data_IF_662085531469
#
_entry.id   IF_662085531469
#
_cell.length_a   1.000
_cell.length_b   1.000
_cell.length_c   1.000
_cell.angle_alpha   90.00
_cell.angle_beta   90.00
_cell.angle_gamma   90.00
#
_symmetry.space_group_name_H-M   'P 1'
#
loop_
_entity.id
_entity.type
_entity.pdbx_description
1 polymer ?
#
# COMPACT_ATOMS: atom_id res chain seq x y z
N UNK A 1 27.18 -85.23 -17.67
CA UNK A 1 26.59 -84.47 -16.90
C UNK A 1 27.26 -82.84 -17.52
N UNK A 2 26.57 -81.60 -17.06
CA UNK A 2 26.64 -80.40 -17.79
C UNK A 2 26.54 -79.95 -18.68
N UNK A 3 26.30 -79.02 -19.14
CA UNK A 3 26.02 -77.77 -18.30
C UNK A 3 24.73 -76.81 -19.32
N UNK A 4 23.68 -76.32 -18.46
CA UNK A 4 22.59 -75.08 -19.03
C UNK A 4 23.07 -74.19 -19.31
N UNK A 5 23.35 -73.54 -20.27
CA UNK A 5 23.48 -72.16 -20.56
C UNK A 5 22.35 -71.77 -21.65
N UNK A 6 21.07 -71.16 -21.37
CA UNK A 6 20.47 -70.80 -22.31
C UNK A 6 20.26 -69.60 -21.66
N UNK A 7 20.85 -68.96 -23.46
CA UNK A 7 20.98 -67.73 -23.01
C UNK A 7 19.50 -67.00 -23.59
N UNK A 8 19.63 -65.98 -23.07
CA UNK A 8 17.75 -65.16 -22.76
C UNK A 8 18.28 -64.30 -23.92
N UNK A 9 17.31 -64.52 -25.08
CA UNK A 9 17.44 -64.52 -26.43
C UNK A 9 17.41 -62.91 -26.34
N UNK A 10 18.15 -61.96 -27.07
CA UNK A 10 18.63 -60.72 -27.17
C UNK A 10 17.02 -59.98 -27.66
N UNK A 11 16.34 -60.68 -28.63
CA UNK A 11 14.97 -60.21 -28.73
C UNK A 11 13.78 -60.08 -27.78
N UNK A 12 13.77 -60.49 -26.75
CA UNK A 12 13.02 -60.61 -25.53
C UNK A 12 13.68 -58.85 -24.84
N UNK A 13 14.75 -58.47 -24.64
CA UNK A 13 15.36 -57.51 -24.09
C UNK A 13 15.01 -56.35 -25.26
N UNK A 14 15.08 -56.64 -26.38
CA UNK A 14 14.61 -55.16 -27.54
C UNK A 14 13.26 -55.00 -27.02
N UNK A 15 12.15 -56.16 -27.32
CA UNK A 15 10.57 -55.81 -26.74
C UNK A 15 10.33 -55.19 -26.07
N UNK A 16 10.95 -55.39 -24.82
CA UNK A 16 10.64 -55.40 -23.14
C UNK A 16 10.96 -53.50 -23.19
N UNK A 17 12.30 -53.29 -24.25
CA UNK A 17 12.90 -51.70 -23.92
C UNK A 17 11.97 -50.88 -24.68
N UNK A 18 11.22 -51.37 -26.04
CA UNK A 18 10.27 -50.48 -26.81
C UNK A 18 9.17 -50.65 -25.52
N UNK A 19 8.66 -51.35 -25.15
CA UNK A 19 7.78 -51.32 -24.16
C UNK A 19 7.67 -50.09 -23.27
N UNK A 20 9.38 -50.39 -22.63
CA UNK A 20 9.27 -49.19 -21.63
C UNK A 20 9.28 -47.80 -21.92
N UNK A 21 9.67 -47.58 -23.40
CA UNK A 21 9.82 -46.57 -23.80
C UNK A 21 8.84 -45.81 -24.18
N UNK A 22 7.71 -46.61 -24.86
CA UNK A 22 6.45 -46.36 -24.78
C UNK A 22 5.53 -45.79 -23.80
N UNK A 23 5.74 -46.49 -22.66
CA UNK A 23 5.50 -46.36 -21.26
C UNK A 23 5.68 -45.09 -20.91
N UNK A 24 6.92 -44.62 -21.08
CA UNK A 24 7.73 -43.23 -20.36
C UNK A 24 6.92 -42.41 -21.18
N UNK A 25 6.86 -42.51 -22.29
CA UNK A 25 6.49 -41.21 -23.49
C UNK A 25 4.80 -40.55 -23.02
N UNK A 26 4.07 -42.24 -22.90
CA UNK A 26 2.80 -41.84 -22.70
C UNK A 26 2.47 -41.34 -21.06
N UNK A 27 3.15 -41.71 -19.80
CA UNK A 27 3.47 -41.19 -18.61
C UNK A 27 3.84 -40.02 -19.05
N UNK A 28 5.02 -39.33 -19.79
CA UNK A 28 5.03 -38.26 -19.77
C UNK A 28 4.29 -37.04 -20.18
N UNK A 29 3.34 -37.57 -21.02
CA UNK A 29 2.65 -36.86 -21.89
C UNK A 29 1.32 -36.90 -21.02
N UNK A 30 0.77 -37.67 -20.30
CA UNK A 30 -0.28 -38.03 -19.14
C UNK A 30 0.24 -36.50 -18.21
N UNK A 31 1.47 -36.51 -17.41
CA UNK A 31 1.70 -35.92 -16.87
C UNK A 31 1.89 -34.40 -16.76
N UNK A 32 2.35 -33.74 -18.33
CA UNK A 32 2.29 -32.70 -19.08
C UNK A 32 0.37 -32.07 -19.01
N UNK A 33 -0.22 -32.58 -19.20
CA UNK A 33 -1.56 -32.73 -19.24
C UNK A 33 -2.18 -32.10 -17.77
N UNK A 34 -2.08 -33.03 -16.98
CA UNK A 34 -2.45 -33.25 -15.58
C UNK A 34 -1.82 -31.57 -15.07
N UNK A 35 -0.46 -31.00 -15.25
CA UNK A 35 -0.24 -29.89 -14.77
C UNK A 35 -0.94 -29.17 -15.83
N UNK A 36 -0.78 -28.88 -16.84
CA UNK A 36 -1.52 -27.70 -17.11
C UNK A 36 -3.21 -27.73 -16.86
N UNK A 37 -3.83 -28.80 -16.64
CA UNK A 37 -5.16 -28.91 -16.00
C UNK A 37 -5.28 -28.20 -14.51
N UNK A 38 -4.11 -28.39 -13.69
CA UNK A 38 -3.65 -28.12 -12.60
C UNK A 38 -3.79 -26.21 -12.43
N UNK A 39 -2.65 -26.15 -13.66
CA UNK A 39 -2.82 -24.85 -13.59
C UNK A 39 -3.66 -23.91 -14.36
N UNK A 40 -4.59 -24.52 -15.21
CA UNK A 40 -5.88 -23.88 -15.81
C UNK A 40 -6.74 -23.67 -14.87
N UNK A 41 -7.03 -24.50 -13.67
CA UNK A 41 -7.96 -24.97 -12.63
C UNK A 41 -7.08 -23.56 -11.36
N UNK A 42 -6.07 -23.60 -11.12
CA UNK A 42 -5.64 -22.39 -10.43
C UNK A 42 -5.87 -20.77 -11.17
N UNK A 43 -5.55 -20.93 -11.70
CA UNK A 43 -5.64 -19.68 -12.32
C UNK A 43 -7.22 -19.37 -12.93
N UNK A 44 -8.15 -20.37 -13.27
CA UNK A 44 -9.90 -20.25 -12.75
C UNK A 44 -10.41 -19.55 -11.45
N UNK A 45 -9.23 -20.34 -10.55
CA UNK A 45 -10.13 -19.90 -9.12
C UNK A 45 -9.40 -18.82 -9.17
N UNK A 46 -8.14 -18.02 -9.31
CA UNK A 46 -8.03 -16.52 -9.18
C UNK A 46 -8.96 -15.78 -9.85
N UNK A 47 -8.97 -15.92 -11.45
CA UNK A 47 -10.30 -15.11 -11.65
C UNK A 47 -11.37 -15.08 -11.39
N UNK A 48 -12.00 -16.14 -10.86
CA UNK A 48 -13.31 -16.20 -9.76
C UNK A 48 -13.42 -15.48 -8.71
N UNK A 49 -12.85 -15.70 -8.37
CA UNK A 49 -12.12 -15.17 -6.96
C UNK A 49 -12.19 -13.31 -7.03
N UNK A 50 -11.46 -12.69 -8.53
CA UNK A 50 -11.80 -11.59 -8.67
C UNK A 50 -13.37 -11.04 -9.32
N UNK A 51 -13.51 -11.86 -9.85
CA UNK A 51 -15.12 -11.60 -10.18
C UNK A 51 -16.18 -11.89 -8.73
N UNK A 52 -15.80 -12.79 -8.23
CA UNK A 52 -16.70 -12.37 -6.73
C UNK A 52 -16.58 -11.32 -5.98
N UNK A 53 -14.93 -10.45 -5.77
CA UNK A 53 -14.78 -9.21 -5.63
C UNK A 53 -15.09 -8.38 -6.22
N UNK A 54 -15.84 -8.32 -7.11
CA UNK A 54 -16.34 -6.91 -8.48
C UNK A 54 -18.04 -7.32 -8.09
N UNK A 55 -18.20 -8.01 -7.44
CA UNK A 55 -20.07 -8.18 -7.92
C UNK A 55 -20.15 -7.56 -6.57
N UNK A 56 -20.43 -6.42 -6.62
CA UNK A 56 -20.96 -5.10 -5.41
C UNK A 56 -19.74 -3.96 -5.39
N UNK A 57 -19.15 -3.89 -6.40
CA UNK A 57 -18.59 -2.21 -6.28
C UNK A 57 -19.43 -1.37 -6.97
N UNK A 58 -20.57 -0.31 -6.20
CA UNK A 58 -20.55 0.72 -6.93
C UNK A 58 -19.73 1.68 -7.36
N UNK A 59 -19.87 1.89 -8.73
CA UNK A 59 -19.19 2.71 -9.42
C UNK A 59 -19.63 3.81 -9.09
N UNK A 60 -18.49 5.00 -8.24
CA UNK A 60 -19.28 6.23 -8.13
C UNK A 60 -18.29 6.84 -8.69
N UNK A 61 -18.62 7.70 -9.35
CA UNK A 61 -18.34 9.00 -9.96
C UNK A 61 -17.91 10.83 -8.99
N UNK A 62 -16.81 10.83 -8.43
CA UNK A 62 -16.63 11.73 -7.80
C UNK A 62 -15.60 12.75 -8.03
N UNK A 63 -15.77 13.82 -8.03
CA UNK A 63 -15.07 15.51 -8.41
C UNK A 63 -14.24 15.59 -6.87
N UNK A 64 -12.79 15.01 -7.24
CA UNK A 64 -11.73 15.92 -6.12
C UNK A 64 -11.36 17.14 -6.60
N UNK A 65 -11.72 17.47 -5.02
CA UNK A 65 -11.04 19.27 -5.58
C UNK A 65 -9.50 19.30 -5.62
N UNK A 66 -8.98 20.37 -6.14
CA UNK A 66 -7.82 21.13 -6.40
C UNK A 66 -7.05 21.17 -4.96
N UNK A 67 -6.18 20.57 -4.36
CA UNK A 67 -5.25 20.98 -3.11
C UNK A 67 -5.29 22.51 -3.22
N UNK A 68 -5.52 23.22 -2.06
CA UNK A 68 -5.81 24.55 -1.28
C UNK A 68 -4.79 24.58 0.22
N UNK A 69 -3.86 24.99 0.23
CA UNK A 69 -2.96 25.05 1.28
C UNK A 69 -3.14 26.16 2.34
N UNK A 70 -3.16 25.85 3.42
CA UNK A 70 -3.60 27.43 3.96
C UNK A 70 -2.74 26.94 5.62
N UNK A 71 -1.49 27.75 6.37
CA UNK A 71 -0.73 28.09 7.02
C UNK A 71 -1.16 28.38 8.22
N UNK A 72 -0.93 27.45 9.09
CA UNK A 72 -1.33 28.11 10.68
C UNK A 72 -0.22 28.25 11.63
N UNK A 73 0.21 28.93 12.16
CA UNK A 73 1.01 29.06 13.05
C UNK A 73 0.28 29.45 14.65
N UNK A 74 -0.19 28.16 15.52
CA UNK A 74 -0.60 28.23 16.82
C UNK A 74 0.39 27.58 17.85
N UNK A 75 0.25 28.10 19.60
CA UNK A 75 0.98 27.51 19.92
C UNK A 75 -0.67 26.54 21.02
N UNK A 76 0.37 25.08 21.49
CA UNK A 76 -0.46 24.09 22.03
C UNK A 76 -0.23 24.06 23.14
N UNK A 77 -0.90 23.45 24.10
CA UNK A 77 -0.85 23.01 26.01
C UNK A 77 1.12 23.69 26.44
N UNK A 78 1.17 24.23 27.33
CA UNK A 78 2.63 24.50 27.11
C UNK A 78 3.43 25.87 26.80
N UNK A 79 2.86 26.61 25.95
CA UNK A 79 3.23 27.55 25.30
C UNK A 79 4.61 26.56 23.53
N UNK A 80 3.61 25.26 23.68
CA UNK A 80 4.60 25.03 22.53
C UNK A 80 4.27 25.30 21.45
N UNK A 81 5.33 25.51 20.38
CA UNK A 81 4.81 26.37 18.54
C UNK A 81 4.56 25.11 18.22
N UNK A 82 3.57 25.41 16.86
CA UNK A 82 2.95 24.45 15.80
C UNK A 82 3.00 25.17 14.91
N UNK A 83 3.50 24.31 13.85
CA UNK A 83 2.81 24.64 12.50
C UNK A 83 1.82 23.91 11.79
N UNK A 84 0.73 24.34 11.70
CA UNK A 84 -0.60 23.48 10.93
C UNK A 84 0.27 23.77 9.15
N UNK A 85 -0.46 22.97 8.65
CA UNK A 85 -0.34 23.12 7.13
C UNK A 85 -1.44 21.83 6.56
N UNK A 86 -2.76 22.73 5.84
CA UNK A 86 -3.97 21.63 6.01
C UNK A 86 -4.29 22.01 4.69
N UNK A 87 -5.32 21.25 3.75
CA UNK A 87 -5.73 21.35 2.70
C UNK A 87 -7.19 21.87 2.79
N UNK A 88 -7.62 22.91 2.58
CA UNK A 88 -8.37 24.22 3.00
C UNK A 88 -10.20 23.61 2.07
N UNK A 89 -10.05 23.34 0.71
CA UNK A 89 -10.98 22.43 0.11
C UNK A 89 -11.40 21.29 0.37
N UNK A 90 -10.83 20.44 1.44
CA UNK A 90 -11.29 19.54 1.68
C UNK A 90 -12.61 19.55 3.08
N UNK A 91 -12.92 21.54 3.30
CA UNK A 91 -13.79 21.24 4.11
C UNK A 91 -15.41 21.38 3.25
N UNK A 92 -15.47 21.13 2.71
CA UNK A 92 -17.11 21.44 2.20
C UNK A 92 -16.99 19.66 0.97
N UNK A 93 -15.75 18.76 1.26
CA UNK A 93 -15.49 17.60 0.60
C UNK A 93 -17.21 16.60 0.85
N UNK A 94 -17.78 16.36 0.19
CA UNK A 94 -19.07 15.53 0.30
C UNK A 94 -19.05 14.41 0.36
N UNK A 95 -18.43 13.75 -0.01
CA UNK A 95 -17.88 12.18 -0.61
C UNK A 95 -16.76 11.83 0.22
N UNK A 96 -17.26 11.60 1.53
CA UNK A 96 -16.26 11.44 3.04
C UNK A 96 -15.78 9.58 2.57
N UNK A 97 -17.46 9.19 2.65
CA UNK A 97 -17.38 7.82 2.56
C UNK A 97 -16.18 6.78 1.52
N UNK A 98 -16.58 7.09 -0.01
CA UNK A 98 -15.23 6.90 -0.62
C UNK A 98 -13.91 7.17 -0.39
N UNK A 99 -13.43 7.64 0.42
CA UNK A 99 -12.32 8.20 1.24
C UNK A 99 -12.28 7.71 2.96
N UNK A 100 -12.93 6.63 3.13
CA UNK A 100 -13.53 6.35 4.58
C UNK A 100 -12.09 6.31 5.68
N UNK A 101 -11.14 5.60 5.44
CA UNK A 101 -9.93 5.17 6.27
C UNK A 101 -9.06 6.32 6.28
N UNK A 102 -8.91 7.01 7.61
CA UNK A 102 -8.11 7.76 8.02
C UNK A 102 -6.21 7.20 7.69
N UNK A 103 -5.41 7.67 7.13
CA UNK A 103 -3.77 7.23 7.94
C UNK A 103 -3.09 8.60 8.41
N UNK A 104 -2.55 8.32 9.36
CA UNK A 104 -2.06 8.75 10.27
C UNK A 104 -0.22 8.35 10.07
N UNK A 105 0.70 9.23 9.99
CA UNK A 105 2.12 8.90 9.77
C UNK A 105 2.80 9.93 10.88
N UNK A 106 3.88 8.99 12.02
CA UNK A 106 4.02 10.47 12.90
C UNK A 106 5.57 9.91 12.47
N UNK A 107 6.52 11.35 11.94
CA UNK A 107 7.94 11.23 11.81
C UNK A 107 8.67 11.97 13.20
N UNK A 108 9.40 11.29 14.20
CA UNK A 108 10.19 11.77 14.73
C UNK A 108 11.82 12.77 14.46
N UNK A 109 11.69 14.09 14.77
CA UNK A 109 12.69 14.97 14.18
C UNK A 109 13.86 14.78 15.20
N UNK A 110 15.46 14.44 14.34
CA UNK A 110 16.36 14.22 15.12
C UNK A 110 17.12 15.58 15.94
N UNK A 111 17.16 16.48 14.64
CA UNK A 111 17.86 17.90 15.25
C UNK A 111 17.36 19.32 15.79
N UNK A 112 17.30 19.34 16.55
CA UNK A 112 15.92 20.15 17.03
C UNK A 112 16.73 21.62 17.46
N UNK A 113 15.67 23.15 17.20
CA UNK A 113 16.09 24.05 17.91
C UNK A 113 15.71 24.30 19.62
N UNK A 114 15.96 25.26 20.59
CA UNK A 114 15.49 25.06 21.76
C UNK A 114 14.64 25.41 21.99
N UNK A 115 13.21 25.86 20.46
CA UNK A 115 12.21 26.12 21.27
C UNK A 115 10.85 24.36 20.74
N UNK A 116 12.06 23.22 20.59
CA UNK A 116 11.06 22.19 20.06
C UNK A 116 11.26 21.86 19.05
N UNK A 117 11.19 22.99 18.30
CA UNK A 117 10.74 22.84 16.46
C UNK A 117 12.46 22.18 16.04
N UNK A 118 12.10 21.68 14.43
CA UNK A 118 13.11 21.51 13.79
C UNK A 118 14.52 22.39 13.38
N UNK A 119 15.39 21.95 13.25
CA UNK A 119 16.17 23.26 12.75
C UNK A 119 15.94 23.05 11.17
N UNK A 120 16.46 23.96 9.96
CA UNK A 120 16.07 24.06 9.04
C UNK A 120 16.28 22.87 8.02
N UNK A 121 17.72 22.35 8.04
CA UNK A 121 18.40 21.43 7.59
C UNK A 121 17.60 20.12 8.09
N UNK A 122 17.08 19.94 9.16
CA UNK A 122 16.43 18.86 9.66
C UNK A 122 15.18 18.47 8.98
N UNK A 123 14.16 19.99 9.08
CA UNK A 123 12.84 20.03 8.31
C UNK A 123 12.91 19.74 7.03
N UNK A 124 14.29 20.10 6.20
CA UNK A 124 14.70 19.79 4.80
C UNK A 124 14.34 18.81 4.61
N UNK A 125 15.18 17.62 5.43
CA UNK A 125 15.31 16.50 4.88
C UNK A 125 14.02 15.35 5.37
N UNK A 126 13.30 15.65 6.33
CA UNK A 126 12.04 15.37 6.89
C UNK A 126 10.58 15.47 5.61
N UNK A 127 10.67 16.66 4.96
CA UNK A 127 9.85 17.69 4.24
C UNK A 127 9.98 17.11 2.75
N UNK A 128 11.01 16.77 2.47
CA UNK A 128 11.35 16.17 1.15
C UNK A 128 11.05 14.42 0.91
N UNK A 129 11.06 14.08 2.27
CA UNK A 129 10.48 12.20 2.24
C UNK A 129 9.08 12.42 2.43
N UNK A 130 8.02 13.28 3.02
CA UNK A 130 6.88 13.38 2.98
C UNK A 130 6.27 13.60 1.96
N UNK A 131 7.19 14.76 1.29
CA UNK A 131 6.51 14.72 -0.51
C UNK A 131 6.47 13.96 -1.14
N UNK A 132 7.49 13.12 -1.18
CA UNK A 132 7.81 11.65 -1.82
C UNK A 132 6.79 10.85 -1.31
N UNK A 133 6.36 10.38 -0.10
CA UNK A 133 5.39 9.68 0.25
C UNK A 133 4.01 9.90 0.21
N UNK A 134 3.91 11.44 -0.27
CA UNK A 134 2.46 11.88 -0.45
C UNK A 134 2.01 11.86 -2.13
N UNK A 135 2.75 11.81 -2.87
CA UNK A 135 2.92 11.26 -4.14
C UNK A 135 3.01 10.05 -3.83
N UNK A 136 3.01 8.79 -3.96
CA UNK A 136 3.21 7.77 -3.29
C UNK A 136 2.10 6.94 -3.31
N UNK A 137 1.52 7.42 -1.91
CA UNK A 137 0.12 7.04 -1.44
C UNK A 137 -0.34 7.64 -1.94
N UNK A 138 -0.92 9.11 -3.23
CA UNK A 138 -1.76 9.23 -3.91
C UNK A 138 -1.80 8.43 -4.89
N UNK A 139 -0.86 8.13 -5.40
CA UNK A 139 -0.90 7.31 -6.59
C UNK A 139 -0.97 7.75 -8.06
N UNK A 140 -2.25 7.50 -8.57
CA UNK A 140 -2.55 8.42 -9.64
C UNK A 140 -3.07 9.42 -9.48
N UNK A 141 -3.03 10.43 -10.61
CA UNK A 141 -3.49 11.70 -10.19
C UNK A 141 -4.99 12.22 -10.91
N UNK A 142 -5.40 11.27 -11.68
CA UNK A 142 -6.94 11.05 -11.95
C UNK A 142 -7.30 10.49 -11.46
N UNK A 143 -7.09 9.43 -10.89
CA UNK A 143 -7.56 8.20 -9.74
C UNK A 143 -7.23 7.67 -8.22
N UNK A 144 -6.80 9.15 -7.27
CA UNK A 144 -6.18 9.67 -6.63
C UNK A 144 -6.59 7.96 -5.47
N UNK A 145 -5.88 7.37 -4.61
CA UNK A 145 -5.96 6.73 -3.63
C UNK A 145 -6.60 7.48 -1.97
N UNK A 146 -5.38 9.19 -2.23
CA UNK A 146 -5.23 9.18 -1.33
C UNK A 146 -5.94 10.60 -1.19
N UNK A 147 -6.35 11.34 -0.33
CA UNK A 147 -6.47 13.04 0.07
C UNK A 147 -5.23 13.53 1.25
N UNK A 148 -4.84 14.29 0.57
CA UNK A 148 -3.89 14.58 2.15
C UNK A 148 -4.74 16.41 2.62
N UNK A 149 -4.63 15.78 3.85
CA UNK A 149 -5.93 16.43 5.00
C UNK A 149 -4.80 17.57 5.43
N UNK A 150 -3.92 17.34 5.87
CA UNK A 150 -2.50 17.96 7.09
C UNK A 150 -1.75 17.74 7.29
N UNK A 151 -0.69 18.44 7.40
CA UNK A 151 0.63 17.93 8.20
C UNK A 151 0.24 18.99 9.44
N UNK A 152 0.94 18.51 10.21
CA UNK A 152 1.28 19.08 11.95
C UNK A 152 2.51 19.18 12.32
N UNK A 153 3.61 19.92 12.17
CA UNK A 153 4.66 20.41 13.46
C UNK A 153 4.76 20.87 14.61
N UNK A 154 5.09 20.01 15.81
CA UNK A 154 4.74 19.89 17.26
C UNK A 154 5.80 19.42 17.84
N UNK A 155 6.38 19.87 18.51
CA UNK A 155 7.31 19.04 19.95
C UNK A 155 8.05 18.05 19.09
N UNK A 156 8.82 18.39 18.22
CA UNK A 156 10.09 17.28 18.00
C UNK A 156 9.60 16.14 16.96
N UNK A 157 7.95 16.70 16.73
CA UNK A 157 7.49 15.65 15.35
C UNK A 157 7.03 16.55 14.47
N UNK A 158 6.80 15.61 13.20
CA UNK A 158 5.16 16.05 12.37
C UNK A 158 5.42 14.30 12.16
N UNK A 159 3.43 15.10 12.25
CA UNK A 159 2.32 13.97 12.27
C UNK A 159 1.50 14.61 10.48
N UNK A 160 1.23 13.67 9.76
CA UNK A 160 0.68 13.91 8.38
C UNK A 160 -0.04 13.17 8.47
N UNK A 161 -1.58 13.22 7.70
CA UNK A 161 -2.54 13.28 7.70
C UNK A 161 -3.13 12.90 6.26
N UNK A 162 -3.60 11.63 5.90
CA UNK A 162 -4.28 11.55 4.71
C UNK A 162 -5.67 10.85 4.88
N UNK A 163 -6.80 11.17 3.96
CA UNK A 163 -8.08 10.12 3.82
C UNK A 163 -7.67 8.90 2.54
N UNK A 164 -7.93 7.85 2.88
CA UNK A 164 -7.78 6.89 1.69
C UNK A 164 -9.14 6.28 1.39
N UNK A 165 -8.71 6.10 -0.05
CA UNK A 165 -9.92 4.97 -0.59
C UNK A 165 -10.02 3.29 -0.24
N UNK A 166 -8.70 3.11 -0.51
CA UNK A 166 -7.96 1.62 -0.28
C UNK A 166 -7.00 1.78 0.81
N UNK A 167 -6.80 0.96 1.65
CA UNK A 167 -6.15 0.97 3.20
C UNK A 167 -4.82 0.05 2.60
N UNK A 168 -5.14 -1.32 1.88
CA UNK A 168 -4.62 -2.25 1.75
C UNK A 168 -2.95 -2.03 0.57
N UNK A 169 -3.50 -0.84 -0.29
CA UNK A 169 -2.00 -0.42 -0.43
C UNK A 169 -1.13 0.11 -0.24
N UNK A 170 -1.59 1.19 0.63
CA UNK A 170 -0.62 2.23 1.20
C UNK A 170 -0.28 1.04 2.50
N UNK A 171 -0.98 0.51 3.14
CA UNK A 171 -0.25 -0.54 4.21
C UNK A 171 0.55 -1.10 3.56
N UNK A 172 0.78 -1.98 3.22
CA UNK A 172 1.95 -2.97 2.03
C UNK A 172 2.97 -2.09 1.72
N UNK A 173 2.95 -0.52 0.92
CA UNK A 173 4.02 -0.28 1.03
C UNK A 173 4.26 1.06 2.14
N UNK A 174 3.93 1.12 3.08
CA UNK A 174 4.37 1.57 4.31
C UNK A 174 5.20 0.38 5.12
N UNK A 175 4.54 -0.70 5.15
CA UNK A 175 5.00 -1.71 5.76
C UNK A 175 6.73 -2.13 4.67
N UNK A 176 6.64 -2.10 3.55
CA UNK A 176 8.08 -2.11 2.87
C UNK A 176 8.89 -1.56 3.22
N UNK A 177 8.73 -0.49 3.66
CA UNK A 177 9.46 1.04 3.77
C UNK A 177 9.61 0.53 5.96
N UNK A 178 9.38 -0.32 6.55
CA UNK A 178 9.63 -0.55 7.69
C UNK A 178 10.67 -1.42 7.59
N UNK A 179 10.01 -2.89 7.01
CA UNK A 179 11.13 -3.85 6.72
C UNK A 179 12.71 -3.68 6.28
N UNK A 180 12.53 -2.77 5.16
CA UNK A 180 13.29 -2.02 4.54
C UNK A 180 14.28 -1.10 5.38
N UNK A 181 14.43 -0.51 6.20
CA UNK A 181 14.17 0.55 6.95
C UNK A 181 14.91 1.89 6.26
N UNK A 182 14.18 1.88 5.29
CA UNK A 182 14.56 3.04 3.70
C UNK A 182 13.57 4.61 4.08
N UNK A 183 13.68 4.70 5.65
CA UNK A 183 13.20 5.98 6.08
C UNK A 183 14.47 6.71 6.82
N UNK A 184 14.52 7.83 6.38
CA UNK A 184 15.33 9.01 7.11
C UNK A 184 15.31 9.14 8.35
N UNK A 185 14.36 9.22 9.35
CA UNK A 185 14.31 9.23 10.32
C UNK A 185 13.05 8.25 11.07
N UNK A 186 12.91 8.06 12.24
CA UNK A 186 11.84 6.93 12.98
C UNK A 186 10.58 7.32 12.65
N UNK A 187 9.65 6.50 12.44
CA UNK A 187 8.57 6.56 11.99
C UNK A 187 7.67 5.61 12.07
N UNK A 188 6.30 5.89 12.99
CA UNK A 188 5.25 5.39 12.85
C UNK A 188 3.46 5.58 11.88
N UNK A 189 3.18 4.78 11.48
CA UNK A 189 1.58 4.93 10.93
C UNK A 189 1.11 3.96 11.68
N UNK A 190 -0.48 4.72 11.45
CA UNK A 190 -1.66 4.03 12.20
C UNK A 190 -2.77 3.88 10.56
N UNK A 191 -3.32 3.29 10.51
CA UNK A 191 -4.74 3.02 9.27
C UNK A 191 -5.82 2.78 10.15
N UNK A 192 -7.03 4.32 10.00
CA UNK A 192 -8.16 3.52 11.15
C UNK A 192 -9.33 3.43 10.19
N UNK A 193 -10.32 3.04 10.24
CA UNK A 193 -11.46 3.30 9.70
C UNK A 193 -12.35 4.35 9.95
N UNK A 194 -12.85 5.65 9.42
CA UNK A 194 -12.99 6.52 9.97
C UNK A 194 -14.04 7.18 8.45
N UNK A 195 -15.29 7.04 8.18
CA UNK A 195 -15.92 7.55 7.12
C UNK A 195 -16.80 8.80 6.95
N UNK A 196 -16.19 9.63 8.46
CA UNK A 196 -17.21 10.38 8.71
C UNK A 196 -15.73 11.37 8.91
N UNK A 197 -14.85 11.05 8.97
CA UNK A 197 -13.19 12.06 8.89
C UNK A 197 -13.42 12.44 10.38
N UNK A 198 -14.09 11.63 11.39
CA UNK A 198 -14.09 12.57 13.06
C UNK A 198 -12.83 13.12 13.53
N UNK A 199 -11.27 11.97 13.13
CA UNK A 199 -9.81 11.63 13.50
C UNK A 199 -9.85 12.84 12.99
N UNK A 200 -9.81 13.62 12.02
CA UNK A 200 -9.26 14.74 11.29
C UNK A 200 -10.09 16.15 10.93
N UNK A 201 -11.23 16.34 11.84
CA UNK A 201 -12.39 17.06 12.05
C UNK A 201 -11.99 18.54 11.96
N UNK A 202 -11.06 18.89 13.35
CA UNK A 202 -10.72 19.47 13.85
C UNK A 202 -10.02 20.84 12.91
N UNK A 203 -9.07 20.26 11.98
CA UNK A 203 -8.45 20.84 11.35
C UNK A 203 -9.29 21.55 10.21
N UNK A 204 -10.59 20.65 9.43
CA UNK A 204 -11.24 21.52 9.32
C UNK A 204 -12.27 22.13 9.82
N UNK A 205 -12.50 22.45 10.81
CA UNK A 205 -13.28 23.42 11.27
C UNK A 205 -12.84 24.85 12.11
N UNK A 206 -11.38 24.24 12.86
CA UNK A 206 -11.20 25.44 13.73
C UNK A 206 -10.22 25.81 13.64
N UNK A 207 -9.43 26.13 11.90
CA UNK A 207 -8.82 27.18 11.21
C UNK A 207 -9.27 27.94 10.15
N UNK A 208 -10.49 28.93 10.56
CA UNK A 208 -11.18 29.58 9.34
C UNK A 208 -9.87 30.17 8.79
N UNK A 209 -10.34 30.13 7.00
CA UNK A 209 -9.35 30.92 6.42
C UNK A 209 -9.83 32.55 6.77
N UNK A 210 -8.41 33.15 7.13
CA UNK A 210 -8.61 34.40 7.04
C UNK A 210 -9.33 34.80 5.66
N UNK A 211 -10.08 35.82 5.61
CA UNK A 211 -10.69 36.73 4.37
C UNK A 211 -10.08 37.70 4.72
N UNK A 212 -8.93 37.74 3.47
CA UNK A 212 -8.53 38.91 2.63
C UNK A 212 -9.13 40.41 2.17
#
# INVERSE_FOLDING_TARGET
>A
MLFITLYLNDGVCQILRVYKQSKDIIMKSVITIVVICFCFFLWYRKKAKKEKCLDGMKEVSIIVPEEKYHVVECLYEEDKPAIIVLNSNLRDFKEKDVFGWTCSLTIYYKDLAQNGMPTHEESDIVLDYVEKLDSAIKGDPDHPNALFVARETCDGQIDVFWQLNEPEPVHQYLQSIIEENSYPREMEYRIEYDAEWKSVEWFLHDFPEKEE
#
